data_IF_443887608645
#
_entry.id   IF_443887608645
#
_cell.length_a   1.000
_cell.length_b   1.000
_cell.length_c   1.000
_cell.angle_alpha   90.00
_cell.angle_beta   90.00
_cell.angle_gamma   90.00
#
_symmetry.space_group_name_H-M   'P 1'
#
loop_
_entity.id
_entity.type
_entity.pdbx_description
1 polymer ?
#
# COMPACT_ATOMS: atom_id res chain seq x y z
N UNK A 1 -25.41 -60.85 43.67
CA UNK A 1 -25.26 -59.60 44.23
C UNK A 1 -26.21 -58.73 44.73
N UNK A 2 -26.23 -58.52 45.87
CA UNK A 2 -26.53 -58.14 46.92
C UNK A 2 -27.60 -56.70 45.97
N UNK A 3 -28.88 -56.81 46.58
CA UNK A 3 -29.40 -55.63 45.83
C UNK A 3 -29.33 -54.09 46.19
N UNK A 4 -29.07 -53.96 47.47
CA UNK A 4 -27.80 -52.91 48.36
C UNK A 4 -26.53 -52.23 47.22
N UNK A 5 -25.72 -53.29 46.88
CA UNK A 5 -24.53 -52.99 46.02
C UNK A 5 -24.91 -52.62 44.38
N UNK A 6 -26.53 -53.11 43.81
CA UNK A 6 -26.89 -52.93 42.73
C UNK A 6 -27.68 -51.56 42.37
N UNK A 7 -27.85 -50.93 43.71
CA UNK A 7 -28.52 -49.79 43.85
C UNK A 7 -27.31 -48.51 44.02
N UNK A 8 -25.95 -49.12 44.57
CA UNK A 8 -24.81 -47.91 44.74
C UNK A 8 -24.23 -48.11 43.65
N UNK A 9 -24.20 -49.15 42.85
CA UNK A 9 -23.61 -48.96 41.28
C UNK A 9 -24.25 -47.93 40.49
N UNK A 10 -25.67 -47.94 40.89
CA UNK A 10 -26.18 -47.21 39.49
C UNK A 10 -26.64 -45.69 39.62
N UNK A 11 -26.29 -45.46 41.33
CA UNK A 11 -25.82 -44.15 41.55
C UNK A 11 -24.83 -43.88 40.90
N UNK A 12 -23.27 -44.90 41.52
CA UNK A 12 -22.12 -44.13 40.99
C UNK A 12 -22.23 -44.19 39.34
N UNK A 13 -22.26 -44.82 38.44
CA UNK A 13 -22.99 -44.70 36.79
C UNK A 13 -23.73 -43.28 37.28
N UNK A 14 -24.45 -43.41 37.49
CA UNK A 14 -25.35 -41.75 37.47
C UNK A 14 -24.53 -40.45 37.34
N UNK A 15 -23.73 -40.68 38.55
CA UNK A 15 -23.18 -39.26 38.51
C UNK A 15 -21.68 -38.91 38.02
N UNK A 16 -21.34 -40.18 37.53
CA UNK A 16 -20.08 -40.36 36.46
C UNK A 16 -20.54 -40.00 35.38
N UNK A 17 -21.97 -40.25 34.26
CA UNK A 17 -22.40 -39.60 33.85
C UNK A 17 -22.87 -37.98 33.57
N UNK A 18 -23.26 -37.44 34.69
CA UNK A 18 -23.35 -36.33 35.18
C UNK A 18 -21.89 -35.51 35.08
N UNK A 19 -20.96 -35.60 35.72
CA UNK A 19 -19.62 -35.26 35.37
C UNK A 19 -18.89 -35.19 34.10
N UNK A 20 -18.74 -36.53 33.20
CA UNK A 20 -18.62 -36.38 31.85
C UNK A 20 -19.23 -35.59 31.00
N UNK A 21 -20.96 -35.44 31.18
CA UNK A 21 -21.55 -34.66 30.40
C UNK A 21 -21.36 -33.14 30.67
N UNK A 22 -21.21 -32.48 32.39
CA UNK A 22 -21.03 -31.13 32.21
C UNK A 22 -19.67 -30.97 31.89
N UNK A 23 -18.50 -31.95 31.88
CA UNK A 23 -17.40 -31.31 31.46
C UNK A 23 -17.73 -31.10 29.74
N UNK A 24 -18.16 -31.83 29.19
CA UNK A 24 -18.26 -31.72 27.89
C UNK A 24 -19.23 -30.26 27.22
N UNK A 25 -20.14 -30.22 27.95
CA UNK A 25 -20.92 -28.25 28.14
C UNK A 25 -19.64 -27.25 28.67
N UNK A 26 -18.65 -27.71 29.35
CA UNK A 26 -17.32 -26.38 29.51
C UNK A 26 -16.88 -26.44 28.80
N UNK A 27 -16.46 -27.99 27.92
CA UNK A 27 -15.45 -27.66 26.99
C UNK A 27 -16.27 -26.97 25.98
N UNK A 28 -17.04 -27.04 25.19
CA UNK A 28 -18.43 -26.28 24.80
C UNK A 28 -18.40 -24.40 24.64
N UNK A 29 -18.73 -24.45 25.87
CA UNK A 29 -18.47 -23.28 26.18
C UNK A 29 -17.23 -22.33 26.22
N UNK A 30 -16.09 -23.22 26.55
CA UNK A 30 -14.62 -22.70 26.78
C UNK A 30 -14.16 -22.84 24.98
N UNK A 31 -15.01 -23.04 23.79
CA UNK A 31 -14.50 -22.76 22.50
C UNK A 31 -14.38 -21.44 22.08
N UNK A 32 -12.82 -20.89 22.61
CA UNK A 32 -12.82 -19.18 22.17
C UNK A 32 -13.96 -18.75 21.62
N UNK A 33 -14.52 -18.04 22.18
CA UNK A 33 -14.52 -16.13 22.04
C UNK A 33 -13.66 -15.99 21.30
N UNK A 34 -13.35 -16.10 20.17
CA UNK A 34 -12.43 -15.09 19.70
C UNK A 34 -13.04 -14.14 19.03
N UNK A 35 -13.37 -13.14 19.75
CA UNK A 35 -14.09 -11.92 19.07
C UNK A 35 -12.82 -10.85 18.54
N UNK A 36 -12.64 -10.93 17.41
CA UNK A 36 -12.31 -10.38 16.53
C UNK A 36 -12.41 -8.63 16.78
N UNK A 37 -11.91 -7.93 18.06
CA UNK A 37 -12.34 -6.68 17.95
C UNK A 37 -12.33 -5.76 16.41
N UNK A 38 -13.44 -5.74 15.91
CA UNK A 38 -14.30 -5.58 15.12
C UNK A 38 -13.85 -3.35 15.29
N UNK A 39 -12.38 -3.14 15.61
CA UNK A 39 -11.91 -1.93 15.63
C UNK A 39 -11.58 -1.19 14.16
N UNK A 40 -12.65 0.09 14.76
CA UNK A 40 -12.52 1.05 13.46
C UNK A 40 -11.88 2.34 13.66
N UNK A 41 -10.82 2.61 13.01
CA UNK A 41 -10.00 4.05 12.87
C UNK A 41 -10.98 4.64 11.90
N UNK A 42 -10.69 6.20 12.62
CA UNK A 42 -10.88 7.38 11.74
C UNK A 42 -9.53 7.74 10.72
N UNK A 43 -9.90 7.72 9.78
CA UNK A 43 -8.61 8.32 8.75
C UNK A 43 -9.25 9.81 8.24
N UNK A 44 -8.90 10.97 8.22
CA UNK A 44 -9.36 12.55 8.07
C UNK A 44 -8.16 12.56 6.99
N UNK A 45 -8.80 12.98 5.60
CA UNK A 45 -8.46 13.27 4.02
C UNK A 45 -8.90 15.38 4.54
N UNK A 46 -7.53 15.82 4.69
CA UNK A 46 -7.73 17.26 4.60
C UNK A 46 -7.01 17.86 2.99
N UNK A 47 -7.70 18.39 2.31
CA UNK A 47 -7.49 19.71 1.54
C UNK A 47 -7.52 21.32 1.88
N UNK A 48 -7.09 21.65 0.96
CA UNK A 48 -7.07 23.28 0.70
C UNK A 48 -8.72 24.02 1.54
N UNK A 49 -9.66 23.42 0.62
CA UNK A 49 -10.79 23.77 0.17
C UNK A 49 -11.98 22.88 1.21
N UNK A 50 -11.62 21.70 1.40
CA UNK A 50 -12.58 20.51 2.17
C UNK A 50 -12.19 19.97 3.37
N UNK A 51 -12.63 19.22 3.84
CA UNK A 51 -12.31 17.92 5.26
C UNK A 51 -12.99 16.62 4.75
N UNK A 52 -12.40 15.32 4.70
CA UNK A 52 -13.54 14.38 4.57
C UNK A 52 -13.18 13.33 5.72
N UNK A 53 -13.87 12.83 6.33
CA UNK A 53 -13.77 11.51 7.19
C UNK A 53 -14.17 10.57 6.82
N UNK A 54 -13.51 10.01 6.95
CA UNK A 54 -13.80 7.93 6.55
C UNK A 54 -13.73 6.41 8.04
N UNK A 55 -14.40 6.09 7.97
CA UNK A 55 -14.55 5.34 8.87
C UNK A 55 -13.67 3.65 8.61
N UNK A 56 -12.86 3.39 8.86
CA UNK A 56 -12.15 2.14 7.99
C UNK A 56 -11.84 1.24 9.33
N UNK A 57 -11.89 -0.34 8.65
CA UNK A 57 -11.44 -1.35 9.89
C UNK A 57 -9.64 -1.57 10.06
N UNK A 58 -9.46 -1.80 11.38
CA UNK A 58 -8.40 -2.39 11.92
C UNK A 58 -7.63 -3.50 10.60
N UNK A 59 -6.51 -3.30 9.95
CA UNK A 59 -5.71 -3.93 9.32
C UNK A 59 -6.26 -3.66 7.53
N UNK A 60 -7.08 -3.09 7.54
CA UNK A 60 -7.95 -2.89 5.84
C UNK A 60 -7.37 -1.56 5.60
N UNK A 61 -7.16 -1.60 4.02
CA UNK A 61 -6.33 -0.68 3.69
C UNK A 61 -7.14 0.28 2.16
N UNK A 62 -6.81 1.28 3.10
CA UNK A 62 -7.55 2.85 2.02
C UNK A 62 -6.90 3.29 0.53
N UNK A 63 -7.72 2.66 -0.40
CA UNK A 63 -7.31 3.86 -1.92
C UNK A 63 -7.18 4.97 -1.07
N UNK A 64 -6.41 6.10 -1.91
CA UNK A 64 -6.46 7.38 -1.50
C UNK A 64 -6.61 8.20 -2.68
N UNK A 65 -7.72 8.74 -2.97
CA UNK A 65 -8.00 9.72 -4.35
C UNK A 65 -7.05 10.51 -4.32
N UNK A 66 -6.27 10.89 -5.99
CA UNK A 66 -5.95 11.98 -6.48
C UNK A 66 -6.69 13.14 -6.39
N UNK A 67 -6.23 13.98 -5.67
CA UNK A 67 -6.81 15.32 -5.74
C UNK A 67 -6.20 16.36 -7.16
N UNK A 68 -6.58 17.45 -7.59
CA UNK A 68 -6.33 18.22 -8.43
C UNK A 68 -6.54 19.37 -8.21
N UNK A 69 -5.52 20.34 -8.84
CA UNK A 69 -5.61 21.86 -7.99
C UNK A 69 -4.61 22.45 -9.39
N UNK A 70 -5.02 23.80 -9.55
CA UNK A 70 -4.59 24.47 -11.13
C UNK A 70 -3.19 24.94 -10.68
N UNK A 71 -2.40 25.02 -11.40
CA UNK A 71 -0.91 25.33 -11.35
C UNK A 71 -0.11 24.33 -10.53
N UNK A 72 -0.49 23.41 -10.11
CA UNK A 72 0.04 22.36 -8.94
C UNK A 72 -0.18 20.83 -9.64
N UNK A 73 1.20 20.32 -9.16
CA UNK A 73 1.11 19.00 -9.10
C UNK A 73 1.00 17.71 -7.74
N UNK A 74 -0.03 17.34 -8.18
CA UNK A 74 -0.42 16.29 -6.63
C UNK A 74 0.10 15.28 -6.57
N UNK A 75 1.00 15.74 -5.06
CA UNK A 75 1.95 14.37 -4.67
C UNK A 75 1.76 13.76 -4.10
N UNK A 76 0.88 13.88 -3.18
CA UNK A 76 0.49 12.45 -2.60
C UNK A 76 -0.16 13.40 -0.98
N UNK A 77 -0.73 12.21 -0.25
CA UNK A 77 -1.20 12.40 1.44
C UNK A 77 -0.13 12.23 2.00
N UNK A 78 0.35 13.59 3.40
CA UNK A 78 1.34 13.41 4.27
C UNK A 78 1.03 13.53 5.74
N UNK A 79 1.15 12.51 6.35
CA UNK A 79 0.79 11.98 8.10
C UNK A 79 1.29 13.28 8.52
N UNK A 80 1.14 13.59 9.63
CA UNK A 80 1.79 14.62 10.81
C UNK A 80 3.30 13.95 11.19
N UNK A 81 3.94 12.62 10.51
CA UNK A 81 4.78 12.22 10.64
C UNK A 81 5.78 12.72 9.56
N UNK A 82 5.22 13.44 8.29
CA UNK A 82 5.59 13.97 7.34
C UNK A 82 5.42 12.37 6.69
N UNK A 83 5.49 11.73 6.31
CA UNK A 83 5.29 10.30 5.37
C UNK A 83 4.20 10.51 4.39
N UNK A 84 4.39 10.40 3.27
CA UNK A 84 4.07 10.74 1.92
C UNK A 84 2.99 9.08 1.68
N UNK A 85 2.09 9.53 0.95
CA UNK A 85 1.29 8.54 0.43
C UNK A 85 1.08 8.75 -0.87
N UNK A 86 0.75 8.09 -1.50
CA UNK A 86 0.76 8.27 -2.92
C UNK A 86 -0.52 7.25 -3.64
N UNK A 87 -1.01 6.30 -3.51
CA UNK A 87 -1.80 5.38 -4.03
C UNK A 87 -3.19 4.57 -2.66
N UNK A 88 -2.50 4.67 -1.61
CA UNK A 88 -3.00 3.64 -0.54
C UNK A 88 -2.07 4.10 0.62
N UNK A 89 -2.80 3.41 1.66
CA UNK A 89 -2.47 3.58 2.85
C UNK A 89 -3.41 2.27 4.28
N UNK A 90 -2.40 0.98 4.67
CA UNK A 90 -2.90 0.12 5.13
C UNK A 90 -3.49 0.99 6.71
N UNK A 91 -4.78 0.48 7.09
CA UNK A 91 -5.00 1.62 8.16
C UNK A 91 -4.79 0.77 9.33
N UNK A 92 -4.15 0.78 10.67
CA UNK A 92 -3.61 0.19 11.90
C UNK A 92 -3.89 1.56 13.45
N UNK A 93 -4.12 2.79 12.78
CA UNK A 93 -4.39 3.59 13.78
C UNK A 93 -5.21 4.90 13.32
N UNK A 94 -5.18 5.78 14.16
CA UNK A 94 -6.18 6.77 13.51
C UNK A 94 -5.04 7.81 12.70
N UNK A 95 -5.81 8.29 11.46
CA UNK A 95 -4.41 9.01 10.70
C UNK A 95 -5.35 10.20 10.15
N UNK A 96 -4.43 11.10 10.08
CA UNK A 96 -4.77 12.80 9.24
C UNK A 96 -4.13 12.71 8.50
N UNK A 97 -4.07 13.09 7.74
CA UNK A 97 -3.98 13.13 5.80
C UNK A 97 -3.83 14.42 5.18
N UNK A 98 -2.86 15.36 4.79
CA UNK A 98 -2.78 16.71 4.22
C UNK A 98 -2.94 16.07 2.56
N UNK A 99 -3.01 16.76 1.69
CA UNK A 99 -2.76 16.90 0.00
C UNK A 99 -1.35 17.79 0.21
N UNK A 100 -0.71 16.97 -0.86
CA UNK A 100 1.08 17.93 -0.45
C UNK A 100 0.93 18.03 -2.24
N UNK A 101 1.19 18.95 -2.71
CA UNK A 101 1.04 19.96 -3.84
C UNK A 101 2.26 20.40 -4.11
N UNK A 102 3.36 20.32 -5.15
CA UNK A 102 4.82 21.11 -5.41
C UNK A 102 4.16 21.60 -6.86
N UNK A 103 3.88 23.35 -6.90
CA UNK A 103 4.03 23.96 -8.00
C UNK A 103 3.97 23.44 -9.23
N UNK A 104 3.73 23.65 -10.34
CA UNK A 104 4.39 22.85 -11.56
C UNK A 104 5.29 24.18 -11.77
N UNK A 105 6.58 23.90 -11.36
CA UNK A 105 7.63 24.65 -12.13
C UNK A 105 8.05 25.17 -13.62
N UNK A 106 7.25 26.57 -13.78
CA UNK A 106 7.99 26.96 -15.00
C UNK A 106 9.37 27.14 -14.43
N UNK A 107 10.55 27.06 -15.18
CA UNK A 107 11.76 26.77 -14.67
C UNK A 107 12.15 28.29 -15.30
N UNK A 108 12.27 29.01 -14.33
CA UNK A 108 12.63 30.40 -14.06
C UNK A 108 13.49 30.27 -12.84
N UNK A 109 15.11 30.60 -12.30
CA UNK A 109 15.23 31.28 -11.25
C UNK A 109 17.42 31.10 -12.10
N UNK A 110 17.65 31.96 -12.46
CA UNK A 110 18.53 33.25 -11.69
C UNK A 110 19.88 33.12 -11.27
N UNK A 111 20.72 34.20 -11.02
CA UNK A 111 20.66 35.55 -10.49
C UNK A 111 21.21 36.23 -12.01
N UNK A 112 21.35 37.50 -12.36
CA UNK A 112 21.59 38.58 -11.48
C UNK A 112 20.97 39.97 -12.21
N UNK A 113 20.89 41.28 -11.52
CA UNK A 113 20.74 41.68 -10.67
C UNK A 113 20.30 43.21 -10.44
N UNK A 114 19.53 43.93 -9.52
CA UNK A 114 19.20 45.59 -8.83
C UNK A 114 18.04 45.98 -10.29
N UNK A 115 17.25 46.64 -10.75
CA UNK A 115 17.20 47.52 -9.05
C UNK A 115 15.00 48.14 -9.06
N UNK A 116 15.02 48.77 -8.21
CA UNK A 116 13.84 49.65 -7.75
C UNK A 116 12.99 50.80 -8.61
N UNK A 117 11.89 50.68 -9.38
CA UNK A 117 11.45 51.69 -8.52
C UNK A 117 9.88 52.08 -9.38
N UNK A 118 8.47 51.87 -8.70
CA UNK A 118 7.13 52.95 -9.13
C UNK A 118 6.46 52.81 -10.47
N UNK A 119 5.38 52.35 -9.97
CA UNK A 119 4.47 53.29 -11.22
C UNK A 119 4.20 54.84 -11.38
N UNK A 120 3.79 55.17 -12.72
CA UNK A 120 2.42 55.47 -12.27
C UNK A 120 1.87 55.46 -13.85
N UNK A 121 0.53 55.40 -13.48
CA UNK A 121 -0.60 55.04 -15.57
C UNK A 121 -0.11 56.90 -16.01
N UNK A 122 -0.93 57.02 -17.01
CA UNK A 122 -1.48 57.91 -18.02
C UNK A 122 -0.06 58.65 -18.67
N UNK A 123 -0.62 58.55 -20.52
CA UNK A 123 -0.55 59.65 -21.34
C UNK A 123 0.67 60.60 -21.41
N UNK A 124 1.29 60.02 -22.85
CA UNK A 124 0.93 60.60 -23.82
C UNK A 124 1.96 60.07 -25.47
N UNK A 125 1.36 61.00 -26.19
CA UNK A 125 1.84 60.25 -27.66
C UNK A 125 3.03 60.70 -27.79
N UNK A 126 3.66 59.48 -28.53
CA UNK A 126 5.47 59.36 -29.90
C UNK A 126 5.22 58.49 -30.82
N UNK A 127 5.35 58.57 -31.60
CA UNK A 127 5.51 57.46 -33.20
C UNK A 127 6.70 56.85 -33.23
N UNK A 128 6.75 55.29 -32.24
CA UNK A 128 7.38 54.57 -32.24
C UNK A 128 6.77 53.33 -33.35
N UNK A 129 7.32 52.73 -34.41
CA UNK A 129 6.26 52.22 -35.37
C UNK A 129 6.94 50.68 -34.47
N UNK A 130 6.54 50.22 -33.63
CA UNK A 130 6.89 49.78 -32.99
C UNK A 130 5.61 48.37 -33.59
N UNK A 131 6.08 47.40 -35.09
CA UNK A 131 4.96 46.42 -35.73
C UNK A 131 4.58 45.45 -34.06
N UNK A 132 3.73 45.36 -33.85
CA UNK A 132 3.23 44.37 -32.63
C UNK A 132 2.75 43.13 -33.36
N UNK A 133 4.25 42.09 -33.91
CA UNK A 133 4.07 40.72 -34.66
C UNK A 133 2.97 40.04 -33.84
N UNK A 134 1.90 39.68 -34.71
CA UNK A 134 0.73 38.91 -34.16
C UNK A 134 0.73 37.39 -34.09
N UNK A 135 1.28 37.28 -33.19
CA UNK A 135 1.64 35.32 -33.25
C UNK A 135 0.36 35.14 -33.41
N UNK A 136 0.40 33.81 -33.83
CA UNK A 136 -0.84 32.80 -34.25
C UNK A 136 -0.33 31.07 -34.33
N UNK A 137 -0.87 30.42 -33.91
CA UNK A 137 -1.07 28.66 -33.80
C UNK A 137 -2.03 28.27 -34.94
N UNK A 138 -1.72 27.03 -35.51
CA UNK A 138 -2.32 26.31 -36.26
C UNK A 138 -3.38 25.48 -35.69
N UNK A 139 -4.48 25.08 -36.00
CA UNK A 139 -5.22 24.29 -35.22
C UNK A 139 -4.97 23.41 -34.08
N UNK A 140 -5.04 23.55 -33.41
CA UNK A 140 -5.10 22.06 -31.85
C UNK A 140 -3.72 22.32 -31.36
N UNK A 141 -3.04 23.71 -31.25
CA UNK A 141 -1.76 24.05 -30.83
C UNK A 141 -2.41 25.53 -29.70
N UNK A 142 -1.90 25.31 -28.57
CA UNK A 142 -2.03 26.59 -27.82
C UNK A 142 -0.84 27.41 -28.20
N UNK A 143 -1.33 28.90 -27.95
CA UNK A 143 -0.04 29.76 -28.00
C UNK A 143 0.62 30.06 -26.61
N UNK A 144 1.69 29.71 -26.37
CA UNK A 144 2.88 29.95 -25.45
C UNK A 144 3.94 31.19 -25.47
N UNK A 145 3.84 32.27 -25.26
CA UNK A 145 5.16 33.41 -25.60
C UNK A 145 4.86 33.20 -27.50
N UNK A 146 6.02 32.79 -27.49
CA UNK A 146 6.48 32.89 -29.15
C UNK A 146 6.33 31.42 -29.69
N UNK A 147 6.09 30.32 -28.91
CA UNK A 147 5.65 28.94 -29.01
C UNK A 147 4.49 28.51 -29.39
N UNK A 148 4.09 27.72 -29.91
CA UNK A 148 2.96 27.18 -30.21
C UNK A 148 3.05 25.49 -29.39
N UNK A 149 2.12 25.00 -29.09
CA UNK A 149 2.27 24.03 -27.30
C UNK A 149 1.29 22.93 -28.18
N UNK A 150 1.39 21.90 -28.28
CA UNK A 150 0.42 20.60 -28.27
C UNK A 150 0.46 19.72 -27.68
N UNK A 151 -0.59 19.13 -26.75
CA UNK A 151 -0.19 17.90 -25.77
C UNK A 151 -1.18 16.59 -26.41
N UNK A 152 -0.50 15.50 -26.32
CA UNK A 152 -0.84 14.50 -26.98
C UNK A 152 -1.44 13.05 -25.71
N UNK A 153 -2.76 12.94 -25.56
CA UNK A 153 -2.51 11.68 -24.51
C UNK A 153 -3.02 10.59 -25.33
N UNK A 154 -2.44 9.55 -24.67
CA UNK A 154 -2.54 8.16 -24.97
C UNK A 154 -2.48 7.19 -23.89
N UNK A 155 -3.16 6.02 -23.85
CA UNK A 155 -3.59 5.43 -22.50
C UNK A 155 -2.04 4.36 -22.25
N UNK A 156 -1.46 4.56 -21.36
CA UNK A 156 -0.57 3.31 -20.96
C UNK A 156 -0.68 1.98 -21.48
N UNK A 157 0.20 1.53 -21.55
CA UNK A 157 0.30 -0.13 -21.81
C UNK A 157 0.38 -0.49 -20.41
N UNK A 158 -0.16 -1.63 -20.07
CA UNK A 158 -0.05 -2.23 -18.61
C UNK A 158 1.13 -3.67 -18.37
N UNK A 159 0.86 -3.71 -17.58
CA UNK A 159 1.57 -5.26 -17.68
C UNK A 159 1.42 -5.70 -16.14
N UNK A 160 1.34 -6.99 -16.29
CA UNK A 160 0.96 -7.53 -15.10
C UNK A 160 2.03 -9.19 -14.52
N UNK A 161 2.77 -8.81 -13.58
CA UNK A 161 4.27 -9.73 -13.01
C UNK A 161 4.19 -9.78 -11.77
N UNK A 162 4.85 -10.93 -11.42
CA UNK A 162 4.69 -11.65 -10.34
C UNK A 162 5.98 -10.97 -9.35
N UNK A 163 6.03 -10.39 -8.29
CA UNK A 163 7.17 -10.07 -7.56
C UNK A 163 8.93 -10.98 -7.66
N UNK A 164 9.79 -10.43 -7.24
CA UNK A 164 10.89 -11.21 -7.29
C UNK A 164 10.76 -12.39 -6.01
N UNK A 165 11.19 -13.29 -6.30
CA UNK A 165 10.80 -15.04 -5.97
C UNK A 165 9.37 -15.47 -5.67
N UNK A 166 8.57 -15.17 -6.31
CA UNK A 166 6.81 -15.57 -6.78
C UNK A 166 7.20 -15.93 -7.56
N UNK A 167 6.52 -17.13 -8.30
CA UNK A 167 6.03 -18.06 -9.04
C UNK A 167 4.73 -17.79 -9.88
N UNK A 168 4.03 -17.58 -10.89
CA UNK A 168 3.20 -18.46 -11.56
C UNK A 168 2.66 -19.20 -11.32
N UNK A 169 1.45 -18.68 -10.53
CA UNK A 169 0.41 -20.45 -10.23
C UNK A 169 -1.10 -19.94 -10.40
N UNK A 170 -1.95 -20.67 -11.87
CA UNK A 170 -3.75 -20.47 -11.59
C UNK A 170 -3.70 -18.50 -11.55
N UNK A 171 -3.49 -17.86 -12.57
CA UNK A 171 -2.79 -16.25 -12.41
C UNK A 171 -2.85 -15.49 -11.37
N UNK A 172 -2.28 -16.09 -10.22
CA UNK A 172 -1.89 -15.76 -8.96
C UNK A 172 -0.09 -15.99 -8.84
N UNK A 173 0.23 -15.09 -7.49
CA UNK A 173 1.72 -14.72 -7.19
C UNK A 173 1.97 -15.86 -6.48
N UNK A 174 2.42 -16.36 -6.26
CA UNK A 174 2.86 -17.95 -5.49
C UNK A 174 4.13 -17.62 -4.93
N UNK A 175 4.73 -17.56 -3.53
CA UNK A 175 5.78 -18.64 -2.91
C UNK A 175 5.59 -19.08 -1.52
N UNK A 176 6.43 -20.13 -2.22
CA UNK A 176 6.83 -21.50 -1.41
C UNK A 176 8.19 -21.64 -0.79
N UNK A 177 8.07 -21.67 0.45
CA UNK A 177 10.01 -21.67 1.52
C UNK A 177 9.27 -22.80 2.15
N UNK A 178 10.32 -23.21 2.51
CA UNK A 178 10.39 -24.02 3.69
C UNK A 178 9.84 -23.74 5.08
N UNK A 179 8.93 -23.79 5.85
CA UNK A 179 8.69 -23.91 7.31
C UNK A 179 9.60 -23.97 8.03
N UNK A 180 9.38 -22.70 8.77
CA UNK A 180 10.87 -22.49 9.59
C UNK A 180 10.57 -22.63 11.16
N UNK A 181 11.68 -23.08 12.06
CA UNK A 181 11.52 -23.46 13.18
C UNK A 181 11.55 -22.49 14.13
N UNK A 182 10.17 -22.29 15.27
CA UNK A 182 10.74 -20.92 16.00
C UNK A 182 11.14 -21.10 17.16
N UNK A 183 12.69 -20.64 16.60
CA UNK A 183 13.69 -20.85 18.02
C UNK A 183 13.29 -20.49 19.17
N UNK A 184 12.95 -19.53 19.44
CA UNK A 184 12.69 -18.63 20.67
C UNK A 184 11.30 -19.38 21.50
N UNK A 185 10.93 -20.88 20.95
CA UNK A 185 9.77 -21.17 21.70
C UNK A 185 10.47 -22.68 21.56
N UNK A 186 11.39 -23.04 21.39
CA UNK A 186 11.67 -24.49 21.75
C UNK A 186 12.72 -24.26 23.31
N UNK A 187 12.43 -25.51 23.89
CA UNK A 187 13.04 -25.94 25.26
C UNK A 187 14.62 -26.32 24.88
N UNK A 188 15.87 -25.71 25.79
CA UNK A 188 15.98 -25.06 26.65
C UNK A 188 15.28 -23.37 25.89
N UNK A 189 14.23 -22.55 26.40
CA UNK A 189 14.19 -21.49 25.93
C UNK A 189 14.66 -20.34 26.03
N UNK A 190 15.46 -20.11 24.33
CA UNK A 190 15.85 -18.88 24.26
C UNK A 190 17.86 -18.94 24.12
N UNK A 191 18.47 -20.33 24.06
CA UNK A 191 19.61 -21.11 23.83
C UNK A 191 19.41 -21.33 22.00
N UNK A 192 18.01 -21.84 21.99
CA UNK A 192 18.35 -22.13 19.96
C UNK A 192 18.64 -20.94 19.55
N UNK A 193 19.19 -20.69 18.48
CA UNK A 193 19.66 -19.95 17.30
C UNK A 193 19.24 -20.20 15.98
N UNK A 194 18.21 -19.32 15.22
CA UNK A 194 18.09 -19.73 13.41
C UNK A 194 19.47 -19.52 13.06
N UNK A 195 20.66 -20.67 11.81
CA UNK A 195 20.96 -19.94 10.94
C UNK A 195 20.80 -20.04 9.89
N UNK A 196 21.84 -20.31 8.73
CA UNK A 196 21.39 -19.56 7.17
C UNK A 196 20.89 -20.64 6.52
N UNK A 197 20.54 -21.74 7.25
CA UNK A 197 20.21 -22.92 6.56
C UNK A 197 18.67 -23.26 6.46
N UNK A 198 18.25 -22.36 7.40
CA UNK A 198 16.97 -22.39 8.09
C UNK A 198 16.82 -23.10 9.37
N UNK A 199 17.45 -23.89 9.65
CA UNK A 199 17.86 -24.62 11.03
C UNK A 199 17.33 -24.05 12.15
N UNK A 200 17.30 -24.35 13.70
CA UNK A 200 17.65 -23.78 14.54
C UNK A 200 18.67 -24.96 14.90
N UNK A 201 19.79 -23.80 15.73
CA UNK A 201 21.17 -24.77 16.40
C UNK A 201 20.88 -24.56 17.83
N UNK A 202 21.37 -25.54 18.36
CA UNK A 202 21.60 -25.65 19.80
C UNK A 202 23.06 -25.66 20.29
N UNK A 203 23.61 -24.87 21.03
CA UNK A 203 25.17 -24.66 21.39
C UNK A 203 25.92 -25.22 21.53
N UNK A 204 25.40 -26.62 22.14
CA UNK A 204 25.54 -27.70 22.77
C UNK A 204 25.77 -29.09 21.98
N UNK A 205 25.22 -29.05 20.20
CA UNK A 205 25.12 -30.17 19.54
C UNK A 205 24.66 -31.34 19.96
N UNK A 206 23.25 -31.42 20.30
CA UNK A 206 22.69 -31.71 20.41
C UNK A 206 21.37 -31.78 19.31
N UNK A 207 21.53 -32.02 18.06
CA UNK A 207 20.76 -31.43 16.74
C UNK A 207 19.47 -32.44 16.75
N UNK A 208 18.32 -31.90 17.78
CA UNK A 208 16.85 -32.90 18.03
C UNK A 208 16.01 -32.21 16.64
N UNK A 209 15.31 -33.07 16.22
CA UNK A 209 14.55 -33.13 14.84
C UNK A 209 13.45 -31.63 15.02
N UNK A 210 13.72 -30.85 14.18
CA UNK A 210 13.32 -29.41 14.16
C UNK A 210 11.71 -28.99 14.15
N UNK A 211 10.81 -28.99 15.39
CA UNK A 211 9.85 -29.34 14.80
C UNK A 211 8.77 -28.06 14.03
N UNK A 212 8.96 -28.24 12.81
CA UNK A 212 8.81 -27.22 11.90
C UNK A 212 6.90 -27.12 11.67
N UNK A 213 6.82 -25.91 12.75
CA UNK A 213 5.69 -25.34 12.97
C UNK A 213 4.97 -24.16 12.91
N UNK A 214 5.98 -23.17 11.82
CA UNK A 214 5.55 -21.82 12.21
C UNK A 214 6.13 -21.37 10.57
N UNK A 215 5.19 -20.21 10.47
CA UNK A 215 5.69 -19.52 9.50
C UNK A 215 5.00 -18.01 10.00
N UNK A 216 6.16 -17.04 8.99
CA UNK A 216 5.98 -15.65 9.04
C UNK A 216 4.71 -15.20 8.82
N UNK A 217 4.58 -13.97 9.17
CA UNK A 217 2.67 -13.38 9.04
C UNK A 217 2.81 -13.20 7.89
N UNK A 218 1.55 -13.65 7.31
CA UNK A 218 1.14 -13.59 6.22
C UNK A 218 1.16 -14.47 4.96
N UNK A 219 2.04 -15.63 5.53
CA UNK A 219 2.15 -17.08 4.70
C UNK A 219 1.06 -18.22 5.67
N UNK A 220 0.88 -18.91 5.06
CA UNK A 220 -0.29 -20.11 5.47
C UNK A 220 0.94 -21.49 5.43
N UNK A 221 0.62 -22.21 6.44
CA UNK A 221 1.17 -23.60 6.44
C UNK A 221 0.38 -24.53 5.52
N UNK A 222 1.63 -25.03 4.74
CA UNK A 222 0.40 -26.18 3.66
C UNK A 222 1.74 -27.59 3.66
N UNK A 223 0.76 -28.64 3.07
CA UNK A 223 1.58 -29.44 3.39
C UNK A 223 2.19 -30.18 1.73
N UNK A 224 3.17 -30.21 1.31
CA UNK A 224 4.27 -30.59 0.05
C UNK A 224 4.55 -32.02 0.09
N UNK A 225 4.13 -33.22 0.05
CA UNK A 225 4.19 -34.63 0.14
C UNK A 225 4.68 -34.54 1.94
N UNK A 226 5.77 -35.36 2.42
CA UNK A 226 5.45 -35.51 3.78
C UNK A 226 6.10 -34.09 4.52
N UNK A 227 6.61 -32.99 3.95
CA UNK A 227 6.94 -31.67 4.70
C UNK A 227 6.28 -30.61 4.38
N UNK A 228 6.22 -30.05 6.08
CA UNK A 228 4.93 -28.96 6.20
C UNK A 228 5.95 -27.81 5.46
N UNK A 229 5.41 -26.84 4.47
CA UNK A 229 5.91 -25.41 3.98
C UNK A 229 5.25 -24.40 4.01
N UNK A 230 5.80 -23.23 4.05
CA UNK A 230 5.13 -21.86 4.21
C UNK A 230 4.56 -21.42 2.73
N UNK A 231 3.33 -21.11 2.19
CA UNK A 231 2.88 -20.77 1.53
C UNK A 231 2.39 -19.23 1.37
N UNK A 232 2.35 -18.64 0.32
CA UNK A 232 1.69 -16.95 0.40
C UNK A 232 1.50 -16.89 -0.82
N UNK A 233 -0.20 -16.37 -0.60
CA UNK A 233 -0.43 -16.16 -2.58
C UNK A 233 -0.71 -14.72 -2.23
N UNK A 234 -0.19 -13.76 -3.32
CA UNK A 234 -0.66 -12.45 -3.51
C UNK A 234 -0.86 -12.15 -4.86
N UNK A 235 -1.53 -10.88 -4.95
CA UNK A 235 -1.83 -10.59 -6.66
C UNK A 235 -0.92 -9.65 -7.50
N UNK A 236 -0.68 -10.14 -8.56
CA UNK A 236 0.70 -9.62 -10.03
C UNK A 236 0.34 -7.90 -9.43
N UNK A 237 1.62 -7.48 -9.51
CA UNK A 237 1.77 -6.16 -9.65
C UNK A 237 1.83 -5.52 -10.79
N UNK A 238 0.62 -4.68 -10.95
CA UNK A 238 0.85 -4.17 -12.34
C UNK A 238 1.57 -2.35 -12.59
N UNK A 239 2.15 -2.77 -13.94
CA UNK A 239 3.35 -2.10 -14.03
C UNK A 239 2.63 -1.09 -15.31
N UNK A 240 2.69 0.04 -15.34
CA UNK A 240 2.65 0.89 -16.79
C UNK A 240 3.83 1.26 -17.35
N UNK A 241 3.33 1.28 -18.84
CA UNK A 241 4.82 1.97 -19.85
C UNK A 241 3.84 2.95 -21.06
N UNK A 242 5.07 3.71 -21.02
CA UNK A 242 4.52 4.27 -22.50
C UNK A 242 5.27 4.01 -23.49
N UNK A 243 4.75 4.30 -24.59
CA UNK A 243 5.69 4.38 -26.31
C UNK A 243 6.88 5.42 -26.20
N UNK A 244 7.89 5.43 -26.98
CA UNK A 244 9.00 6.37 -26.72
C UNK A 244 8.54 7.57 -27.16
N UNK A 245 8.82 8.50 -26.60
CA UNK A 245 8.89 10.18 -26.19
C UNK A 245 7.69 10.65 -25.92
N UNK A 246 6.74 9.54 -24.94
CA UNK A 246 5.51 9.87 -23.90
C UNK A 246 6.32 9.73 -22.19
N UNK A 247 5.80 10.66 -21.70
CA UNK A 247 6.07 10.58 -20.33
C UNK A 247 4.90 9.89 -19.38
N UNK A 248 4.85 9.16 -18.63
CA UNK A 248 3.94 8.31 -17.42
C UNK A 248 3.12 9.50 -16.72
N UNK A 249 1.81 9.51 -16.63
CA UNK A 249 1.42 10.05 -15.63
C UNK A 249 -0.07 9.62 -15.10
N UNK A 250 0.21 8.67 -14.21
CA UNK A 250 -0.94 7.30 -13.35
C UNK A 250 -1.06 6.19 -14.82
N UNK A 251 -2.03 6.38 -15.20
CA UNK A 251 -2.79 5.03 -15.97
C UNK A 251 -2.49 6.28 -17.70
N UNK A 252 -1.82 6.93 -17.51
CA UNK A 252 -2.12 7.83 -19.28
C UNK A 252 -0.32 7.92 -19.32
N UNK A 253 -0.24 8.68 -20.97
CA UNK A 253 1.14 8.91 -21.50
C UNK A 253 0.64 10.06 -22.23
N UNK A 254 1.37 10.77 -21.77
CA UNK A 254 1.30 12.27 -22.39
C UNK A 254 2.95 12.79 -23.00
N UNK A 255 2.85 13.09 -23.93
CA UNK A 255 3.29 14.30 -25.46
C UNK A 255 3.29 15.24 -25.30
N UNK A 256 4.38 16.25 -24.95
CA UNK A 256 4.33 17.44 -25.23
C UNK A 256 5.05 17.70 -26.63
N UNK A 257 4.17 18.68 -28.08
CA UNK A 257 4.85 19.16 -29.05
C UNK A 257 5.28 20.52 -28.63
N UNK A 258 6.09 21.01 -29.03
CA UNK A 258 6.09 22.68 -29.24
C UNK A 258 6.95 23.16 -30.73
N UNK A 259 6.04 24.17 -31.11
CA UNK A 259 6.94 24.50 -32.94
C UNK A 259 6.99 25.83 -32.08
N UNK A 260 7.44 27.13 -33.05
CA UNK A 260 7.71 28.22 -33.82
C UNK A 260 6.43 28.63 -34.01
N UNK A 261 6.14 29.53 -32.96
CA UNK A 261 4.56 30.40 -33.36
C UNK A 261 4.63 31.36 -35.17
N UNK A 262 4.27 31.49 -35.74
CA UNK A 262 3.75 31.95 -37.27
C UNK A 262 3.30 33.13 -36.86
N UNK A 263 3.76 34.51 -37.39
CA UNK A 263 3.56 35.63 -37.34
C UNK A 263 3.17 35.79 -38.03
N UNK A 264 2.03 36.99 -38.30
CA UNK A 264 1.26 37.75 -38.96
C UNK A 264 1.08 39.54 -39.03
#
# INVERSE_FOLDING_TARGET
MNKKRILIISIIILLMLLILGGFFIFKVMNKKKTTSKNNKYKVVLVTDDKKEEKEVKENETLKLEKKEKEGYVFKGWEDEDKKLYTDEVKVSKNLKLKAVFEKKEDQTTQPQTSEEEKKPEASDNNQNNNTSKKYYCDKGYTLRGTNCIKTEKVNATSSARCPAGFTEEAGKCIHIMNAGPNCAGLSPIGEWKLQGDGRCHHPNGEDDDPQYNACQSGYKIVRVGPVEKCKKIIDKVVSYHCPSGYSLSGTSCFKTITIKAKVK
#
